data_IF_766831744257
#
_entry.id   IF_766831744257
#
_cell.length_a   1.000
_cell.length_b   1.000
_cell.length_c   1.000
_cell.angle_alpha   90.00
_cell.angle_beta   90.00
_cell.angle_gamma   90.00
#
_symmetry.space_group_name_H-M   'P 1'
#
loop_
_entity.id
_entity.type
_entity.pdbx_description
1 polymer ?
#
# COMPACT_ATOMS: atom_id res chain seq x y z
N UNK A 1 1.94 -18.71 19.07
CA UNK A 1 1.61 -18.48 17.77
C UNK A 1 1.88 -20.05 17.61
N UNK A 2 1.35 -20.88 16.94
CA UNK A 2 2.02 -22.07 16.52
C UNK A 2 1.31 -22.30 15.14
N UNK A 3 2.60 -22.72 14.04
CA UNK A 3 2.37 -22.18 12.82
C UNK A 3 1.80 -24.07 12.20
N UNK A 4 0.80 -24.41 12.65
CA UNK A 4 0.23 -25.96 12.20
C UNK A 4 -0.98 -25.28 11.53
N UNK A 5 -1.28 -26.81 10.65
CA UNK A 5 -2.73 -27.16 10.11
C UNK A 5 -3.87 -27.37 11.18
N UNK A 6 -5.00 -27.43 10.56
CA UNK A 6 -6.23 -28.14 11.60
C UNK A 6 -5.74 -29.55 11.67
N UNK A 7 -5.28 -30.18 10.56
CA UNK A 7 -4.32 -31.83 10.72
C UNK A 7 -3.30 -31.72 12.27
N UNK A 8 -2.53 -30.79 12.81
CA UNK A 8 -1.74 -30.74 13.57
C UNK A 8 -0.21 -30.79 12.88
N UNK A 9 -0.53 -30.55 11.59
CA UNK A 9 0.71 -30.50 10.25
C UNK A 9 1.33 -29.19 10.48
N UNK A 10 2.92 -29.40 10.26
CA UNK A 10 3.55 -28.27 10.01
C UNK A 10 3.72 -27.79 8.14
N UNK A 11 4.15 -26.88 7.76
CA UNK A 11 4.16 -26.80 6.58
C UNK A 11 6.08 -27.37 5.58
N UNK A 12 5.99 -27.73 4.70
CA UNK A 12 6.70 -28.65 4.03
C UNK A 12 8.19 -28.13 4.09
N UNK A 13 8.40 -26.90 4.39
CA UNK A 13 9.57 -26.44 4.56
C UNK A 13 10.16 -26.06 5.39
N UNK A 14 9.81 -26.54 7.12
CA UNK A 14 10.12 -27.12 8.17
C UNK A 14 11.04 -28.59 8.20
N UNK A 15 11.95 -28.62 8.86
CA UNK A 15 12.91 -29.78 8.82
C UNK A 15 12.80 -30.24 10.16
N UNK A 16 12.62 -31.79 9.81
CA UNK A 16 12.68 -32.58 11.10
C UNK A 16 13.82 -32.11 11.61
N UNK A 17 14.11 -33.09 13.22
CA UNK A 17 15.54 -33.10 13.81
C UNK A 17 15.63 -34.37 14.67
N UNK A 18 16.77 -35.34 14.81
CA UNK A 18 17.01 -36.03 15.64
C UNK A 18 16.33 -37.60 15.00
N UNK A 19 16.73 -37.71 13.65
CA UNK A 19 15.53 -38.98 13.16
C UNK A 19 13.82 -38.93 13.59
N UNK A 20 13.29 -37.90 13.79
CA UNK A 20 11.65 -37.42 13.89
C UNK A 20 11.50 -36.36 12.64
N UNK A 21 9.99 -36.44 11.70
CA UNK A 21 9.54 -35.94 11.09
C UNK A 21 9.52 -34.42 11.55
N UNK A 22 9.45 -33.70 10.77
CA UNK A 22 9.13 -32.10 10.98
C UNK A 22 8.05 -31.57 11.83
N UNK A 23 6.96 -32.44 11.44
CA UNK A 23 5.81 -32.35 12.46
C UNK A 23 5.89 -32.47 13.57
N UNK A 24 6.81 -33.72 13.98
CA UNK A 24 7.04 -34.74 15.44
C UNK A 24 7.69 -33.99 15.67
N UNK A 25 9.28 -33.15 15.65
CA UNK A 25 9.83 -32.32 16.20
C UNK A 25 9.17 -31.00 16.24
N UNK A 26 8.04 -30.71 15.89
CA UNK A 26 6.98 -29.11 16.19
C UNK A 26 6.19 -29.79 17.30
N UNK A 27 5.40 -30.76 16.78
CA UNK A 27 4.74 -31.67 18.29
C UNK A 27 5.23 -31.65 19.39
N UNK A 28 6.67 -32.40 19.48
CA UNK A 28 7.48 -31.94 20.56
C UNK A 28 7.93 -30.94 21.28
N UNK A 29 7.91 -29.55 20.52
CA UNK A 29 8.33 -28.74 20.86
C UNK A 29 7.09 -27.72 21.71
N UNK A 30 6.21 -27.96 20.94
CA UNK A 30 4.45 -27.34 21.46
C UNK A 30 4.57 -28.25 22.89
N UNK A 31 4.42 -29.59 22.80
CA UNK A 31 4.31 -30.07 24.27
C UNK A 31 5.92 -29.61 25.47
N UNK A 32 6.76 -29.17 24.91
CA UNK A 32 8.13 -29.08 26.07
C UNK A 32 7.19 -27.82 26.67
N UNK A 33 6.56 -26.70 25.38
CA UNK A 33 6.24 -25.20 26.01
C UNK A 33 5.19 -25.03 26.75
N UNK A 34 4.12 -26.36 26.88
CA UNK A 34 3.22 -26.92 27.90
C UNK A 34 3.40 -26.99 28.72
N UNK A 35 4.52 -28.02 28.81
CA UNK A 35 4.88 -28.56 29.88
C UNK A 35 6.21 -27.53 31.29
N UNK A 36 6.44 -26.79 30.28
CA UNK A 36 7.23 -25.52 30.79
C UNK A 36 6.48 -24.65 31.65
N UNK A 37 5.54 -24.60 30.89
CA UNK A 37 4.40 -23.45 31.26
C UNK A 37 3.92 -23.72 32.48
N UNK A 38 3.16 -25.16 32.50
CA UNK A 38 2.55 -26.02 33.75
C UNK A 38 3.15 -25.72 34.83
N UNK A 39 4.64 -26.32 34.81
CA UNK A 39 5.67 -26.58 35.71
C UNK A 39 5.98 -25.32 36.39
N UNK A 40 5.91 -23.53 35.84
CA UNK A 40 6.00 -22.68 36.16
C UNK A 40 4.72 -21.96 37.09
N UNK A 41 4.18 -22.04 36.65
CA UNK A 41 2.45 -21.58 37.02
C UNK A 41 2.35 -20.50 35.83
N UNK A 42 2.64 -20.55 35.24
CA UNK A 42 2.27 -19.46 33.96
C UNK A 42 1.55 -19.80 33.07
N UNK A 43 0.88 -18.46 32.54
CA UNK A 43 -0.76 -18.78 31.70
C UNK A 43 0.32 -19.02 30.37
N UNK A 44 0.22 -19.97 29.49
CA UNK A 44 -0.08 -20.33 27.77
C UNK A 44 -1.34 -19.83 27.14
N UNK A 45 -1.18 -18.82 26.48
CA UNK A 45 -2.75 -18.41 25.24
C UNK A 45 -1.52 -18.98 23.91
N UNK A 46 -2.95 -20.22 23.38
CA UNK A 46 -2.39 -20.62 22.42
C UNK A 46 -3.12 -20.04 21.21
N UNK A 47 -2.23 -19.46 20.03
CA UNK A 47 -2.90 -19.54 18.34
C UNK A 47 -2.35 -19.95 17.59
N UNK A 48 -3.05 -20.38 16.54
CA UNK A 48 -3.02 -21.62 15.74
C UNK A 48 -2.78 -20.86 14.07
N UNK A 49 -1.82 -21.24 13.33
CA UNK A 49 -1.49 -20.73 11.66
C UNK A 49 -3.28 -20.63 10.94
N UNK A 50 -4.08 -22.68 10.85
CA UNK A 50 -4.94 -21.99 10.27
C UNK A 50 -6.37 -21.22 10.98
N UNK A 51 -5.90 -20.32 11.99
CA UNK A 51 -7.16 -19.04 12.73
C UNK A 51 -6.96 -18.66 11.80
N UNK A 52 -5.52 -17.98 11.50
CA UNK A 52 -4.84 -16.87 10.92
C UNK A 52 -5.54 -16.83 9.25
N UNK A 53 -5.58 -18.35 8.88
CA UNK A 53 -6.28 -18.34 7.48
C UNK A 53 -7.24 -18.14 7.22
N UNK A 54 -7.95 -19.13 8.06
CA UNK A 54 -9.95 -18.94 8.79
C UNK A 54 -10.20 -17.44 8.90
N UNK A 55 -9.41 -16.59 9.24
CA UNK A 55 -9.47 -14.85 9.30
C UNK A 55 -10.04 -14.77 10.58
N UNK A 56 -10.13 -16.08 11.74
CA UNK A 56 -10.40 -15.81 12.92
C UNK A 56 -9.66 -15.92 14.12
N UNK A 57 -8.23 -15.45 14.33
CA UNK A 57 -7.40 -15.64 14.75
C UNK A 57 -7.21 -14.54 15.72
N UNK A 58 -7.62 -13.41 15.39
CA UNK A 58 -7.99 -11.92 16.70
C UNK A 58 -9.12 -12.45 17.00
N UNK A 59 -10.65 -12.71 16.89
CA UNK A 59 -11.54 -12.95 17.43
C UNK A 59 -10.95 -14.34 18.47
N UNK A 60 -10.43 -15.17 18.08
CA UNK A 60 -10.25 -16.67 19.31
C UNK A 60 -8.84 -15.89 19.91
N UNK A 61 -8.34 -15.38 19.95
CA UNK A 61 -7.25 -14.44 20.66
C UNK A 61 -7.85 -13.73 21.66
N UNK A 62 -8.60 -13.01 21.23
CA UNK A 62 -9.15 -12.21 22.10
C UNK A 62 -10.09 -12.80 23.52
N UNK A 63 -11.04 -13.86 22.51
CA UNK A 63 -12.04 -14.63 23.66
C UNK A 63 -10.96 -15.18 24.67
N UNK A 64 -9.85 -15.82 24.25
CA UNK A 64 -8.60 -16.41 24.94
C UNK A 64 -8.33 -15.60 26.13
N UNK A 65 -7.35 -14.58 25.71
CA UNK A 65 -7.31 -13.46 26.53
C UNK A 65 -8.17 -13.31 27.18
N UNK A 66 -9.59 -12.98 27.44
CA UNK A 66 -10.57 -12.22 28.10
C UNK A 66 -10.74 -13.15 29.29
N UNK A 67 -11.11 -14.44 28.79
CA UNK A 67 -11.21 -16.00 29.30
C UNK A 67 -10.05 -16.18 30.57
N UNK A 68 -8.88 -15.81 30.49
CA UNK A 68 -7.62 -15.35 31.15
C UNK A 68 -7.63 -14.17 32.49
N UNK A 69 -8.44 -13.31 32.35
CA UNK A 69 -8.45 -12.43 32.76
C UNK A 69 -8.14 -11.20 32.83
N UNK A 70 -7.38 -11.18 30.87
CA UNK A 70 -7.00 -9.62 30.65
C UNK A 70 -7.71 -8.97 30.03
N UNK A 71 -8.17 -7.73 30.22
CA UNK A 71 -9.01 -6.39 30.16
C UNK A 71 -8.89 -6.26 28.93
N UNK A 72 -9.27 -5.95 27.69
CA UNK A 72 -8.96 -5.33 26.67
C UNK A 72 -9.92 -3.98 26.46
N UNK A 73 -9.04 -2.94 26.76
CA UNK A 73 -9.02 -1.53 26.18
C UNK A 73 -8.95 -0.94 25.19
N UNK A 74 -10.18 -1.05 24.09
CA UNK A 74 -9.38 -1.07 22.77
C UNK A 74 -8.74 0.83 22.47
N UNK A 75 -7.56 1.18 21.81
CA UNK A 75 -7.40 2.34 21.85
C UNK A 75 -7.75 3.13 20.79
N UNK A 76 -8.19 4.57 20.99
CA UNK A 76 -8.84 5.40 20.42
C UNK A 76 -7.82 5.42 18.74
N UNK A 77 -8.21 5.89 17.95
CA UNK A 77 -7.07 6.27 16.62
C UNK A 77 -6.11 7.25 16.79
N UNK A 78 -6.70 8.43 17.47
CA UNK A 78 -5.38 9.14 18.20
C UNK A 78 -4.48 8.64 18.99
N UNK A 79 -4.77 7.73 19.68
CA UNK A 79 -4.18 7.11 21.11
C UNK A 79 -3.07 5.89 20.15
N UNK A 80 -3.62 5.48 19.13
CA UNK A 80 -2.77 4.77 18.18
C UNK A 80 -1.57 5.22 17.67
N UNK A 81 -2.15 6.32 16.81
CA UNK A 81 -1.35 7.43 15.82
C UNK A 81 0.31 8.26 16.78
N UNK A 82 -0.66 8.65 18.01
CA UNK A 82 0.86 8.80 18.65
C UNK A 82 2.11 8.12 19.04
N UNK A 83 1.24 6.06 19.72
CA UNK A 83 2.42 5.50 19.68
C UNK A 83 2.87 5.22 18.63
N UNK A 84 2.61 5.14 17.46
CA UNK A 84 3.43 4.78 16.18
C UNK A 84 4.08 5.98 15.43
N UNK A 85 3.37 7.26 15.43
CA UNK A 85 4.34 8.20 14.98
C UNK A 85 5.65 8.67 16.32
N UNK A 86 5.80 8.07 17.62
CA UNK A 86 6.59 7.94 18.48
C UNK A 86 7.47 6.54 17.97
N UNK A 87 7.06 5.78 18.33
CA UNK A 87 8.66 4.72 17.26
C UNK A 87 8.76 4.54 15.84
N UNK A 88 7.99 5.33 15.08
CA UNK A 88 7.93 5.10 13.57
C UNK A 88 7.76 6.42 12.78
N UNK A 89 8.70 7.47 13.03
CA UNK A 89 8.79 8.91 12.48
C UNK A 89 9.47 8.51 11.10
N UNK A 90 10.54 7.70 11.09
CA UNK A 90 10.74 7.13 9.89
C UNK A 90 10.47 6.48 8.88
N UNK A 91 9.29 5.69 9.26
CA UNK A 91 8.60 4.61 8.54
C UNK A 91 7.65 5.70 7.86
N UNK A 92 7.31 6.68 8.60
CA UNK A 92 6.24 7.11 8.10
C UNK A 92 6.29 8.13 6.89
N UNK A 93 7.73 9.12 7.50
CA UNK A 93 8.36 9.76 6.10
C UNK A 93 8.24 9.07 5.13
N UNK A 94 9.11 7.66 4.94
CA UNK A 94 9.01 6.75 4.44
C UNK A 94 7.89 6.57 3.12
N UNK A 95 6.76 6.55 3.77
CA UNK A 95 5.51 6.33 3.36
C UNK A 95 5.02 7.54 2.51
N UNK A 96 4.93 8.56 3.76
CA UNK A 96 4.65 10.08 2.47
C UNK A 96 5.90 10.08 1.45
N UNK A 97 6.71 10.16 1.56
CA UNK A 97 7.53 9.95 -0.06
C UNK A 97 7.03 9.16 -0.97
N UNK A 98 6.72 8.09 -0.43
CA UNK A 98 6.13 7.18 -1.50
C UNK A 98 4.88 7.28 -2.24
N UNK A 99 4.00 8.45 -1.23
CA UNK A 99 2.60 8.60 -2.08
C UNK A 99 2.99 9.53 -2.77
N UNK A 100 3.91 11.01 -2.20
CA UNK A 100 3.89 11.82 -2.84
C UNK A 100 4.42 11.48 -4.59
N UNK A 101 5.49 10.72 -4.31
CA UNK A 101 5.99 9.75 -5.98
C UNK A 101 4.78 9.35 -6.91
N UNK A 102 4.43 8.44 -6.20
CA UNK A 102 2.97 7.65 -6.71
C UNK A 102 2.17 8.73 -7.51
N UNK A 103 1.83 9.83 -6.39
CA UNK A 103 0.98 11.33 -7.33
C UNK A 103 1.42 11.91 -8.15
N UNK A 104 2.38 12.33 -7.91
CA UNK A 104 3.66 12.81 -8.88
C UNK A 104 3.80 12.17 -10.25
N UNK A 105 3.94 10.72 -9.96
CA UNK A 105 3.69 10.21 -11.26
C UNK A 105 2.51 10.05 -11.99
N UNK A 106 1.61 9.47 -11.12
CA UNK A 106 0.09 9.83 -11.95
C UNK A 106 -0.32 11.15 -12.73
N UNK A 107 -0.07 12.10 -11.97
CA UNK A 107 -0.39 13.12 -12.32
C UNK A 107 0.31 13.76 -13.59
N UNK A 108 2.09 13.30 -13.62
CA UNK A 108 2.75 13.83 -14.55
C UNK A 108 2.43 12.90 -15.72
N UNK A 109 1.75 12.12 -15.88
CA UNK A 109 1.55 10.58 -17.03
C UNK A 109 0.16 10.99 -17.43
N UNK A 110 -0.86 12.17 -16.78
CA UNK A 110 -2.20 12.60 -16.87
C UNK A 110 -3.22 11.33 -16.45
N UNK A 111 -2.55 10.32 -15.64
CA UNK A 111 -3.73 9.05 -15.65
C UNK A 111 -4.94 9.64 -13.94
N UNK A 112 -5.69 8.93 -14.08
CA UNK A 112 -6.33 8.75 -12.86
C UNK A 112 -6.30 7.44 -12.30
N UNK A 113 -6.50 7.05 -10.97
CA UNK A 113 -6.35 6.09 -10.47
C UNK A 113 -7.04 4.81 -11.05
N UNK A 114 -8.18 5.02 -11.45
CA UNK A 114 -8.99 3.68 -12.63
C UNK A 114 -8.06 3.38 -13.59
N UNK A 115 -7.79 4.57 -14.41
CA UNK A 115 -6.45 4.06 -15.46
C UNK A 115 -5.22 2.97 -14.72
N UNK A 116 -4.75 3.43 -14.19
CA UNK A 116 -3.41 3.12 -12.75
C UNK A 116 -3.84 1.18 -12.80
N UNK A 117 -4.83 1.23 -12.30
CA UNK A 117 -5.96 0.26 -11.99
C UNK A 117 -5.61 -0.64 -12.96
N UNK A 118 -6.56 -0.44 -14.43
CA UNK A 118 -6.07 -1.22 -15.45
C UNK A 118 -4.90 -1.36 -15.91
N UNK A 119 -4.13 -0.44 -15.69
CA UNK A 119 -2.28 -0.75 -15.94
C UNK A 119 -2.27 -1.87 -15.38
N UNK A 120 -2.68 -2.22 -14.24
CA UNK A 120 -1.85 -3.12 -13.38
C UNK A 120 -2.39 -4.54 -13.54
N UNK A 121 -2.98 -4.45 -14.42
CA UNK A 121 -3.85 -6.30 -14.78
C UNK A 121 -3.18 -6.84 -15.10
N UNK A 122 -2.74 -7.99 -14.74
CA UNK A 122 -1.69 -8.81 -15.41
C UNK A 122 -0.21 -8.70 -14.96
N UNK A 123 -0.49 -7.55 -13.58
CA UNK A 123 1.31 -7.40 -13.54
C UNK A 123 1.53 -8.61 -12.33
N UNK A 124 2.53 -8.66 -11.58
CA UNK A 124 3.09 -9.79 -11.12
C UNK A 124 3.04 -9.65 -9.60
N UNK A 125 2.75 -8.59 -9.35
CA UNK A 125 2.59 -7.18 -7.60
C UNK A 125 1.49 -6.67 -7.84
N UNK A 126 0.19 -7.36 -8.37
CA UNK A 126 -1.30 -7.05 -8.85
C UNK A 126 -1.82 -6.73 -7.40
N UNK A 127 -1.70 -7.56 -6.84
CA UNK A 127 -2.30 -7.53 -5.35
C UNK A 127 -1.78 -6.13 -4.33
N UNK A 128 -0.33 -6.35 -4.30
CA UNK A 128 0.71 -5.33 -3.68
C UNK A 128 0.15 -4.27 -3.81
N UNK A 129 0.06 -3.94 -5.28
CA UNK A 129 -0.02 -2.81 -5.93
C UNK A 129 -1.07 -2.14 -5.48
N UNK A 130 -2.13 -3.28 -5.84
CA UNK A 130 -3.98 -2.68 -5.54
C UNK A 130 -4.57 -2.08 -4.16
N UNK A 131 -3.82 -2.71 -2.89
CA UNK A 131 -4.05 -2.60 -1.87
C UNK A 131 -2.86 -1.06 -1.39
N UNK A 132 -1.74 -0.73 -2.18
CA UNK A 132 -1.05 0.62 -1.97
C UNK A 132 -2.29 1.68 -2.78
N UNK A 133 -2.54 1.17 -3.95
CA UNK A 133 -3.57 2.38 -4.64
C UNK A 133 -5.21 2.68 -3.63
N UNK A 134 -5.34 1.39 -3.20
CA UNK A 134 -6.79 1.32 -1.65
C UNK A 134 -6.36 2.61 -0.84
N UNK A 135 -4.86 2.58 -0.54
CA UNK A 135 -4.90 3.49 0.75
C UNK A 135 -4.48 4.94 0.13
N UNK A 136 -4.16 4.57 -0.92
CA UNK A 136 -3.59 6.39 -1.63
C UNK A 136 -4.80 6.90 -2.12
N UNK A 137 -5.88 6.35 -2.91
CA UNK A 137 -6.77 7.30 -3.62
C UNK A 137 -7.48 7.93 -2.47
N UNK A 138 -7.98 7.52 -1.39
CA UNK A 138 -8.44 8.90 -0.46
C UNK A 138 -7.90 9.83 -0.11
N UNK A 139 -6.13 10.00 -0.17
CA UNK A 139 -5.54 10.67 0.60
C UNK A 139 -5.07 11.73 -1.40
N UNK A 140 -5.15 11.24 -2.85
CA UNK A 140 -5.01 11.38 -4.12
C UNK A 140 -6.37 12.68 -4.12
N UNK A 141 -7.77 11.78 -3.36
CA UNK A 141 -8.95 12.55 -3.97
C UNK A 141 -9.05 13.52 -2.94
N UNK A 142 -8.85 13.44 -1.79
CA UNK A 142 -8.26 14.86 -0.69
C UNK A 142 -7.89 15.84 -1.52
N UNK A 143 -6.50 15.31 -1.87
CA UNK A 143 -5.37 16.55 -2.35
C UNK A 143 -6.20 17.18 -3.65
N UNK A 144 -6.66 16.14 -5.17
CA UNK A 144 -7.45 16.86 -5.78
C UNK A 144 -8.69 17.70 -5.39
N UNK A 145 -9.31 17.62 -3.83
CA UNK A 145 -10.52 18.49 -3.90
C UNK A 145 -10.05 19.39 -3.17
N UNK A 146 -8.85 19.53 -2.25
CA UNK A 146 -8.27 20.64 -1.71
C UNK A 146 -7.85 21.78 -2.84
N UNK A 147 -7.43 21.02 -3.74
CA UNK A 147 -6.91 22.13 -5.20
C UNK A 147 -8.06 22.80 -5.70
N UNK A 148 -8.49 21.66 -6.08
CA UNK A 148 -10.08 22.87 -6.14
C UNK A 148 -10.67 23.17 -6.14
N UNK A 149 -11.02 23.35 -4.13
CA UNK A 149 -11.88 24.08 -3.43
C UNK A 149 -11.41 25.57 -2.73
N UNK A 150 -9.81 25.31 -3.40
CA UNK A 150 -8.99 26.84 -2.76
C UNK A 150 -8.83 27.55 -4.12
N UNK A 151 -8.96 27.12 -5.46
CA UNK A 151 -8.88 27.31 -6.76
C UNK A 151 -7.28 27.58 -7.24
N UNK A 152 -6.30 26.83 -5.92
CA UNK A 152 -4.81 26.13 -6.35
C UNK A 152 -5.06 25.42 -7.68
N UNK A 153 -4.09 25.32 -8.34
CA UNK A 153 -3.35 23.66 -9.26
C UNK A 153 -1.62 23.76 -9.23
N UNK A 154 -1.19 22.37 -9.13
CA UNK A 154 0.26 22.13 -9.11
C UNK A 154 0.77 21.82 -10.72
N UNK A 155 1.87 22.20 -10.80
CA UNK A 155 2.92 22.04 -11.71
C UNK A 155 2.52 20.59 -12.93
N UNK A 156 1.77 20.22 -12.36
CA UNK A 156 1.60 18.59 -13.27
C UNK A 156 -0.03 19.05 -14.13
N UNK A 157 -0.55 19.94 -13.00
CA UNK A 157 -2.42 20.58 -13.06
C UNK A 157 -2.22 21.48 -14.09
N UNK A 158 -1.30 22.54 -14.02
CA UNK A 158 -0.60 23.38 -15.19
C UNK A 158 -0.71 23.08 -16.60
N UNK A 159 -0.23 22.40 -16.76
CA UNK A 159 0.78 21.06 -18.07
C UNK A 159 -0.83 20.67 -18.66
N UNK A 160 -1.49 20.12 -18.07
CA UNK A 160 -2.86 19.06 -17.98
C UNK A 160 -3.78 20.00 -18.46
N UNK A 161 -4.12 20.77 -17.89
CA UNK A 161 -5.07 21.88 -17.83
C UNK A 161 -4.73 22.87 -19.62
N UNK A 162 -2.89 23.45 -19.66
CA UNK A 162 -2.75 23.57 -20.93
C UNK A 162 -3.05 22.99 -21.92
N UNK A 163 -2.85 21.44 -21.90
CA UNK A 163 -2.91 20.60 -22.93
C UNK A 163 -4.63 20.64 -23.84
N UNK A 164 -5.45 20.47 -22.39
CA UNK A 164 -6.88 20.64 -22.35
C UNK A 164 -7.34 22.10 -23.34
N UNK A 165 -6.37 22.78 -23.41
CA UNK A 165 -6.94 24.41 -23.40
C UNK A 165 -6.59 24.72 -25.04
N UNK A 166 -5.28 23.90 -25.34
CA UNK A 166 -4.80 23.55 -27.20
C UNK A 166 -6.07 22.40 -27.85
N UNK A 167 -6.11 21.99 -26.91
CA UNK A 167 -7.22 20.92 -27.79
C UNK A 167 -8.54 21.67 -27.63
N UNK A 168 -8.95 22.01 -27.05
CA UNK A 168 -10.48 22.86 -26.84
C UNK A 168 -10.20 24.41 -27.95
N UNK A 169 -8.91 24.55 -28.78
CA UNK A 169 -9.38 25.38 -29.28
C UNK A 169 -8.77 27.11 -28.91
N UNK A 170 -8.59 27.03 -27.10
CA UNK A 170 -9.14 28.00 -25.77
C UNK A 170 -7.21 28.97 -26.67
N UNK A 171 -6.65 28.35 -26.81
CA UNK A 171 -5.25 28.78 -26.83
C UNK A 171 -4.84 28.84 -28.90
N UNK A 172 -4.79 29.98 -28.99
CA UNK A 172 -3.86 30.58 -30.07
C UNK A 172 -2.64 30.51 -30.38
N UNK A 173 -1.57 29.25 -30.60
CA UNK A 173 -0.53 29.71 -30.87
C UNK A 173 -0.07 30.53 -31.75
N UNK A 174 1.04 31.69 -31.55
CA UNK A 174 1.39 32.56 -32.38
C UNK A 174 3.19 32.18 -32.75
N UNK A 175 3.36 31.24 -32.18
CA UNK A 175 5.38 30.77 -32.41
C UNK A 175 5.53 30.03 -34.03
N UNK A 176 6.47 30.70 -34.81
CA UNK A 176 6.88 30.14 -35.80
C UNK A 176 7.51 28.53 -35.52
N UNK A 177 8.35 28.59 -34.59
CA UNK A 177 9.13 27.60 -33.87
C UNK A 177 9.03 27.09 -32.77
N UNK A 178 8.67 26.14 -32.54
CA UNK A 178 9.12 25.39 -30.75
C UNK A 178 10.00 24.77 -30.79
N UNK A 179 10.90 24.95 -29.91
CA UNK A 179 12.17 24.04 -29.92
C UNK A 179 12.19 23.47 -28.57
N UNK A 180 12.47 22.29 -27.94
CA UNK A 180 12.24 21.71 -27.20
C UNK A 180 13.42 21.05 -26.38
N UNK A 181 14.31 21.65 -25.33
CA UNK A 181 15.35 21.03 -25.19
C UNK A 181 15.37 19.40 -24.23
N UNK A 182 16.03 19.08 -23.71
CA UNK A 182 16.02 17.75 -23.00
C UNK A 182 15.04 16.71 -23.21
N UNK A 183 14.75 16.80 -24.64
CA UNK A 183 13.09 16.20 -25.08
C UNK A 183 13.37 14.77 -24.78
N UNK A 184 14.43 13.97 -23.95
CA UNK A 184 14.24 12.68 -23.47
C UNK A 184 13.92 12.21 -22.43
N UNK A 185 13.97 13.68 -21.38
CA UNK A 185 13.11 13.90 -19.90
C UNK A 185 12.05 14.20 -19.98
N UNK A 186 10.91 14.56 -20.70
CA UNK A 186 10.06 14.19 -20.59
C UNK A 186 8.81 13.37 -20.35
N UNK A 187 8.21 14.26 -19.47
CA UNK A 187 6.77 13.33 -19.09
C UNK A 187 6.24 13.14 -20.09
N UNK A 188 5.22 11.85 -20.15
CA UNK A 188 3.71 11.65 -20.77
C UNK A 188 3.34 13.39 -20.89
N UNK A 189 2.44 13.57 -19.70
CA UNK A 189 2.31 15.42 -20.03
C UNK A 189 2.38 15.79 -20.78
N UNK A 190 3.95 16.57 -20.42
CA UNK A 190 4.57 17.33 -21.29
C UNK A 190 4.65 17.13 -23.19
N UNK A 191 5.27 15.32 -23.41
CA UNK A 191 4.62 15.26 -24.71
C UNK A 191 3.29 15.29 -25.29
N UNK A 192 1.87 15.15 -24.61
CA UNK A 192 1.07 15.06 -24.58
C UNK A 192 0.59 16.68 -25.12
N UNK A 193 0.94 17.40 -23.98
CA UNK A 193 0.95 19.29 -24.83
C UNK A 193 1.80 19.45 -26.47
N UNK A 194 3.10 19.11 -26.27
CA UNK A 194 3.49 19.34 -27.35
C UNK A 194 3.40 18.79 -28.54
N UNK A 195 2.59 18.16 -29.08
CA UNK A 195 2.04 16.45 -29.46
C UNK A 195 0.52 17.43 -29.77
N UNK A 196 -0.19 17.99 -28.96
CA UNK A 196 -1.82 18.98 -28.94
C UNK A 196 -1.35 20.27 -29.48
N UNK A 197 -0.26 20.83 -29.14
CA UNK A 197 0.31 22.00 -29.93
C UNK A 197 0.83 21.96 -31.47
N UNK A 198 1.58 20.97 -31.86
CA UNK A 198 1.75 20.44 -33.00
C UNK A 198 0.20 19.95 -33.79
N UNK A 199 -0.33 19.39 -33.56
CA UNK A 199 -1.47 19.04 -34.32
C UNK A 199 -2.51 20.56 -34.62
N UNK A 200 -2.86 21.63 -33.45
CA UNK A 200 -3.50 22.79 -33.62
C UNK A 200 -2.83 23.72 -34.27
N UNK A 201 -1.58 23.62 -34.80
CA UNK A 201 -1.01 24.53 -35.49
C UNK A 201 -0.06 23.84 -37.37
N UNK A 202 -0.79 22.81 -37.25
CA UNK A 202 -0.07 22.01 -38.37
C UNK A 202 1.51 22.15 -38.65
N UNK A 203 2.19 21.74 -37.25
CA UNK A 203 3.98 21.79 -37.44
C UNK A 203 3.97 20.84 -37.50
N UNK A 204 5.30 20.38 -38.80
CA UNK A 204 5.86 19.18 -39.26
C UNK A 204 6.51 18.34 -37.73
#
# INVERSE_FOLDING_TARGET
>A
YFGINKNGEVPSYFRGKNGMTATQTYQASMKWKRETHNANSTILIECYAYEKFDGVLLEKLKERLVANGVKITPKTTKELWEQVSADGESILDGIIELFETIINLIKSNGYTIDTVRQLNVGNSNTQTNNIILSLLEPIFNAYCSYLTEHEEIDFNDMINLATQYVEQGKFINHYKYVIVDEYQDISKARFSLLNSMRKSNNYD
#
